data_IF_450126022904
#
_entry.id   IF_450126022904
#
_cell.length_a   1.000
_cell.length_b   1.000
_cell.length_c   1.000
_cell.angle_alpha   90.00
_cell.angle_beta   90.00
_cell.angle_gamma   90.00
#
_symmetry.space_group_name_H-M   'P 1'
#
loop_
_entity.id
_entity.type
_entity.pdbx_description
1 polymer ?
#
# COMPACT_ATOMS: atom_id res chain seq x y z
N UNK A 1 -3.72 -3.30 14.49
CA UNK A 1 -3.15 -3.88 13.22
C UNK A 1 -1.70 -4.19 13.50
N UNK A 2 -0.66 -3.15 13.54
CA UNK A 2 0.94 -3.22 13.31
C UNK A 2 1.29 -4.04 14.71
N UNK A 3 0.87 -4.07 15.63
CA UNK A 3 1.32 -4.98 16.67
C UNK A 3 1.19 -6.33 16.31
N UNK A 4 0.05 -6.76 15.99
CA UNK A 4 -0.52 -7.70 15.40
C UNK A 4 0.04 -8.77 14.38
N UNK A 5 0.72 -7.82 13.37
CA UNK A 5 1.66 -8.18 11.97
C UNK A 5 3.19 -8.29 12.65
N UNK A 6 3.72 -7.18 14.14
CA UNK A 6 4.79 -7.81 14.49
C UNK A 6 4.81 -8.74 15.44
N UNK A 7 4.04 -9.18 15.78
CA UNK A 7 4.01 -10.64 16.69
C UNK A 7 4.10 -11.86 15.51
N UNK A 8 2.94 -11.47 14.56
CA UNK A 8 2.86 -12.54 13.47
C UNK A 8 4.89 -12.58 12.79
N UNK A 9 5.27 -11.64 12.36
CA UNK A 9 6.42 -11.88 12.13
C UNK A 9 7.49 -12.15 12.79
N UNK A 10 7.69 -12.27 13.89
CA UNK A 10 8.31 -12.58 15.50
C UNK A 10 8.15 -14.15 15.33
N UNK A 11 6.62 -14.65 15.63
CA UNK A 11 6.43 -16.09 15.01
C UNK A 11 6.68 -16.59 14.11
N UNK A 12 6.43 -16.31 12.76
CA UNK A 12 7.22 -17.13 11.84
C UNK A 12 8.44 -17.04 11.62
N UNK A 13 9.56 -16.27 12.12
CA UNK A 13 10.68 -16.42 11.96
C UNK A 13 11.16 -17.15 13.46
N UNK A 14 10.47 -17.35 14.35
CA UNK A 14 10.58 -18.80 15.45
C UNK A 14 10.27 -19.96 14.50
N UNK A 15 9.63 -19.84 13.97
CA UNK A 15 9.14 -21.53 13.40
C UNK A 15 10.01 -21.71 12.70
N UNK A 16 10.45 -20.97 11.56
CA UNK A 16 11.51 -21.03 10.59
C UNK A 16 13.11 -21.34 11.07
N UNK A 17 13.39 -21.09 12.44
CA UNK A 17 14.98 -21.37 12.86
C UNK A 17 14.56 -22.65 13.73
N UNK A 18 13.36 -22.87 14.28
CA UNK A 18 13.43 -24.59 14.69
C UNK A 18 13.23 -25.39 13.47
N UNK A 19 12.54 -24.98 12.61
CA UNK A 19 12.83 -26.06 11.64
C UNK A 19 14.32 -26.39 11.16
N UNK A 20 15.26 -25.67 11.39
CA UNK A 20 16.57 -25.88 10.63
C UNK A 20 16.60 -25.64 9.36
N UNK A 21 15.81 -25.64 8.28
CA UNK A 21 16.03 -25.71 7.07
C UNK A 21 14.60 -24.55 6.82
N UNK A 22 15.43 -23.55 5.56
CA UNK A 22 14.94 -22.21 5.49
C UNK A 22 14.75 -22.73 3.80
N UNK A 23 13.22 -22.54 3.66
CA UNK A 23 12.95 -22.44 1.74
C UNK A 23 12.98 -21.14 2.01
N UNK A 24 12.86 -20.73 0.13
CA UNK A 24 12.65 -19.42 -0.28
C UNK A 24 11.34 -18.81 0.25
N UNK A 25 10.23 -20.11 0.01
CA UNK A 25 9.00 -19.56 0.45
C UNK A 25 8.65 -18.89 1.78
N UNK A 26 9.67 -19.30 2.97
CA UNK A 26 10.08 -19.31 4.29
C UNK A 26 9.84 -17.30 4.47
N UNK A 27 11.15 -17.71 3.44
CA UNK A 27 12.00 -16.00 3.28
C UNK A 27 11.23 -14.83 3.05
N UNK A 28 10.07 -15.29 1.89
CA UNK A 28 9.26 -14.72 1.33
C UNK A 28 8.04 -13.93 1.40
N UNK A 29 7.50 -15.18 2.53
CA UNK A 29 6.69 -14.97 3.67
C UNK A 29 7.35 -13.96 4.74
N UNK A 30 8.34 -13.95 5.32
CA UNK A 30 9.00 -13.14 6.77
C UNK A 30 8.78 -11.87 5.49
N UNK A 31 9.32 -11.63 4.13
CA UNK A 31 9.45 -10.45 3.57
C UNK A 31 7.91 -9.44 3.97
N UNK A 32 7.23 -10.66 3.63
CA UNK A 32 5.67 -9.86 3.43
C UNK A 32 5.04 -9.15 5.05
N UNK A 33 5.82 -10.30 5.88
CA UNK A 33 5.42 -9.53 7.46
C UNK A 33 5.87 -8.41 7.57
N UNK A 34 7.03 -7.90 7.32
CA UNK A 34 8.44 -6.90 7.18
C UNK A 34 7.91 -5.79 6.25
N UNK A 35 7.15 -6.23 5.24
CA UNK A 35 6.43 -5.16 4.33
C UNK A 35 5.30 -4.35 4.66
N UNK A 36 4.71 -5.04 5.57
CA UNK A 36 3.45 -5.37 6.14
C UNK A 36 3.89 -4.37 7.20
N UNK A 37 4.45 -4.40 8.14
CA UNK A 37 4.96 -3.73 9.35
C UNK A 37 5.82 -2.46 8.98
N UNK A 38 6.29 -2.44 7.98
CA UNK A 38 7.18 -0.77 7.48
C UNK A 38 6.14 -0.03 7.01
N UNK A 39 4.71 -0.49 6.45
CA UNK A 39 4.10 0.41 6.13
C UNK A 39 2.96 0.35 7.16
N UNK A 40 2.86 -0.45 7.90
CA UNK A 40 1.87 -0.19 9.34
C UNK A 40 2.62 0.97 10.60
N UNK A 41 3.77 1.10 10.10
CA UNK A 41 5.12 1.95 11.05
C UNK A 41 5.08 3.34 10.39
N UNK A 42 4.89 3.60 8.98
CA UNK A 42 4.97 4.60 8.40
C UNK A 42 3.52 5.39 8.82
N UNK A 43 2.70 4.88 8.06
CA UNK A 43 0.87 4.94 8.29
C UNK A 43 0.92 5.64 9.92
N UNK A 44 1.12 5.46 10.68
CA UNK A 44 1.18 5.89 12.21
C UNK A 44 2.17 6.96 12.71
N UNK A 45 3.18 6.88 11.63
CA UNK A 45 4.02 8.37 11.84
C UNK A 45 2.92 9.51 10.82
N UNK A 46 2.20 9.36 9.66
CA UNK A 46 1.89 10.19 8.67
C UNK A 46 0.45 10.37 8.86
N UNK A 47 -0.38 8.86 9.80
CA UNK A 47 -1.61 9.87 9.71
C UNK A 47 -2.49 9.60 8.58
N UNK A 48 -2.02 9.44 7.25
CA UNK A 48 -2.81 9.79 6.34
C UNK A 48 -2.94 8.04 5.86
N UNK A 49 -3.62 7.58 5.19
CA UNK A 49 -3.88 6.49 4.53
C UNK A 49 -3.88 6.66 3.09
N UNK A 50 -3.10 6.98 2.31
CA UNK A 50 -3.11 7.24 0.32
C UNK A 50 -3.57 5.88 0.13
N UNK A 51 -4.38 5.81 -0.67
CA UNK A 51 -3.81 4.48 -1.92
C UNK A 51 -3.41 4.05 -2.93
N UNK A 52 -1.91 4.89 -2.60
CA UNK A 52 -0.61 4.38 -2.95
C UNK A 52 -0.30 3.42 -2.13
N UNK A 53 -0.30 3.49 -1.19
CA UNK A 53 0.24 2.17 -0.32
C UNK A 53 -0.29 0.63 -0.61
N UNK A 54 -1.78 0.55 -0.70
CA UNK A 54 -2.59 -0.54 -1.17
C UNK A 54 -1.68 -1.06 -2.26
N UNK A 55 -1.54 -0.03 -3.46
CA UNK A 55 -0.80 -0.25 -4.85
C UNK A 55 0.29 -0.93 -4.47
N UNK A 56 1.45 -0.41 -3.94
CA UNK A 56 2.85 -0.93 -3.61
C UNK A 56 2.41 -2.94 -3.09
N UNK A 57 1.65 -2.59 -2.00
CA UNK A 57 1.48 -3.63 -1.26
C UNK A 57 0.99 -4.81 -2.27
N UNK A 58 -0.10 -4.65 -3.32
CA UNK A 58 -0.23 -5.52 -4.37
C UNK A 58 1.03 -5.80 -5.23
N UNK A 59 1.86 -4.55 -5.48
CA UNK A 59 2.93 -5.22 -6.84
C UNK A 59 3.96 -5.95 -6.07
N UNK A 60 3.99 -5.88 -5.03
CA UNK A 60 5.14 -6.37 -4.00
C UNK A 60 4.91 -7.80 -3.83
N UNK A 61 3.10 -8.01 -3.37
CA UNK A 61 2.60 -9.25 -3.37
C UNK A 61 2.85 -10.03 -4.28
N UNK A 62 2.44 -9.80 -5.47
CA UNK A 62 2.55 -10.30 -6.90
C UNK A 62 4.02 -10.93 -7.62
N UNK A 63 4.75 -9.53 -7.33
CA UNK A 63 6.38 -10.18 -7.32
C UNK A 63 6.58 -11.08 -6.79
N UNK A 64 6.34 -10.93 -5.55
CA UNK A 64 6.85 -12.34 -4.85
C UNK A 64 6.44 -13.68 -4.97
N UNK A 65 5.01 -13.72 -5.45
CA UNK A 65 4.62 -15.01 -5.86
C UNK A 65 5.15 -15.10 -7.06
N UNK A 66 5.72 -14.39 -7.94
CA UNK A 66 6.35 -14.74 -9.10
C UNK A 66 8.31 -15.40 -8.73
N UNK A 67 8.12 -14.77 -7.55
CA UNK A 67 9.60 -15.53 -7.46
C UNK A 67 9.50 -16.93 -6.65
N UNK A 68 8.90 -16.76 -5.97
CA UNK A 68 8.53 -18.28 -5.23
C UNK A 68 8.37 -19.08 -6.34
N UNK A 69 7.22 -19.13 -7.37
CA UNK A 69 7.11 -19.94 -8.42
C UNK A 69 8.26 -20.19 -9.46
N UNK A 70 9.13 -18.89 -10.10
CA UNK A 70 10.20 -19.32 -10.99
C UNK A 70 11.64 -20.18 -9.75
N UNK A 71 11.31 -19.97 -8.09
CA UNK A 71 11.96 -20.87 -7.59
C UNK A 71 12.06 -22.15 -7.43
N UNK A 72 10.92 -22.79 -7.54
CA UNK A 72 9.93 -24.12 -7.43
C UNK A 72 10.00 -24.86 -9.20
N UNK A 73 9.90 -24.56 -10.17
CA UNK A 73 9.84 -25.49 -10.87
C UNK A 73 10.91 -25.00 -12.29
N UNK A 74 11.16 -25.96 -12.70
CA UNK A 74 12.29 -26.06 -14.18
C UNK A 74 11.60 -26.84 -15.53
N UNK A 75 10.25 -26.11 -15.65
CA UNK A 75 9.77 -25.43 -16.91
C UNK A 75 9.26 -24.39 -17.56
N UNK A 76 9.44 -23.31 -18.10
CA UNK A 76 8.90 -22.41 -18.46
C UNK A 76 7.20 -23.32 -18.64
N UNK A 77 7.09 -22.18 -17.83
CA UNK A 77 5.56 -22.51 -17.17
C UNK A 77 4.50 -21.20 -17.79
N UNK A 78 3.38 -21.21 -18.83
CA UNK A 78 2.62 -20.19 -18.95
C UNK A 78 2.17 -18.97 -17.95
N UNK A 79 2.39 -19.82 -16.41
CA UNK A 79 1.64 -18.91 -15.47
C UNK A 79 2.52 -18.15 -14.89
N UNK A 80 4.37 -17.82 -15.33
CA UNK A 80 4.75 -16.86 -14.94
C UNK A 80 4.40 -15.51 -15.86
N UNK A 81 3.81 -15.78 -17.43
CA UNK A 81 3.20 -15.07 -18.11
C UNK A 81 2.49 -13.80 -17.76
N UNK A 82 1.74 -14.98 -17.00
CA UNK A 82 0.41 -14.32 -16.99
C UNK A 82 0.57 -13.43 -15.76
N UNK A 83 1.27 -13.66 -14.22
CA UNK A 83 1.91 -13.01 -13.23
C UNK A 83 2.64 -11.96 -13.88
N UNK A 84 3.83 -11.75 -14.61
CA UNK A 84 4.06 -10.79 -15.11
C UNK A 84 3.21 -9.49 -16.12
N UNK A 85 2.65 -10.12 -16.50
CA UNK A 85 1.17 -9.65 -16.75
C UNK A 85 0.08 -9.22 -16.09
N UNK A 86 0.16 -9.31 -14.96
CA UNK A 86 -0.24 -9.02 -13.50
C UNK A 86 0.47 -7.63 -13.09
N UNK A 87 1.33 -8.07 -13.10
CA UNK A 87 2.46 -6.81 -12.63
C UNK A 87 2.36 -5.45 -13.15
N UNK A 88 2.38 -6.16 -14.66
CA UNK A 88 2.16 -5.29 -15.53
C UNK A 88 1.26 -4.15 -15.61
N UNK A 89 -0.15 -4.51 -15.52
CA UNK A 89 -1.57 -3.92 -15.26
C UNK A 89 -1.83 -3.50 -14.30
N UNK A 90 -0.75 -3.59 -12.86
CA UNK A 90 -1.15 -2.81 -11.57
C UNK A 90 -0.22 -1.59 -12.15
N UNK A 91 1.12 -1.90 -12.16
CA UNK A 91 2.48 -0.71 -12.88
C UNK A 91 1.50 0.14 -13.55
N UNK A 92 0.62 0.18 -14.87
CA UNK A 92 -0.52 0.68 -15.50
C UNK A 92 -1.48 1.07 -14.72
N UNK A 93 -1.96 0.28 -13.86
CA UNK A 93 -2.68 1.35 -12.72
C UNK A 93 -2.39 2.04 -11.72
N UNK A 94 -1.23 2.07 -11.03
CA UNK A 94 -0.82 3.12 -10.47
C UNK A 94 -0.21 4.30 -11.10
N UNK A 95 0.07 4.27 -12.49
CA UNK A 95 0.16 5.15 -13.73
C UNK A 95 -0.91 6.22 -13.95
N UNK A 96 -1.66 5.70 -14.08
CA UNK A 96 -3.01 6.39 -14.47
C UNK A 96 -3.58 7.30 -12.64
N UNK A 97 -3.82 6.12 -11.60
CA UNK A 97 -3.76 6.99 -10.71
C UNK A 97 -3.06 7.93 -9.89
N UNK A 98 -1.49 8.23 -10.15
CA UNK A 98 -0.45 8.75 -10.38
C UNK A 98 -0.98 10.15 -11.08
N UNK A 99 -1.14 9.90 -12.50
CA UNK A 99 -1.71 10.73 -13.13
C UNK A 99 -2.98 11.72 -12.75
N UNK A 100 -3.98 11.26 -12.52
CA UNK A 100 -5.57 11.29 -12.04
C UNK A 100 -5.38 12.62 -10.63
N UNK A 101 -4.56 12.06 -9.86
CA UNK A 101 -4.11 12.57 -8.59
C UNK A 101 -2.80 13.45 -8.68
N UNK A 102 -2.37 13.79 -9.32
CA UNK A 102 -2.33 14.88 -10.00
C UNK A 102 -2.42 16.22 -10.68
N UNK A 103 -3.40 15.64 -11.39
CA UNK A 103 -3.77 16.65 -12.53
C UNK A 103 -5.42 17.13 -11.90
N UNK A 104 -6.08 16.35 -10.57
CA UNK A 104 -7.19 16.68 -9.74
C UNK A 104 -6.46 16.88 -8.23
N UNK A 105 -5.79 18.06 -7.39
CA UNK A 105 -5.64 18.18 -6.36
C UNK A 105 -6.80 19.02 -5.76
N UNK A 106 -7.33 17.76 -4.99
CA UNK A 106 -9.03 18.61 -4.40
C UNK A 106 -9.02 19.60 -4.08
N UNK A 107 -9.74 20.80 -5.06
CA UNK A 107 -10.02 22.26 -5.06
C UNK A 107 -10.63 22.07 -3.08
N UNK A 108 -9.66 23.09 -2.81
CA UNK A 108 -9.95 23.31 -1.54
C UNK A 108 -11.46 23.97 -1.28
N UNK A 109 -12.72 23.28 -0.60
CA UNK A 109 -13.71 23.37 -0.65
C UNK A 109 -13.87 24.76 0.28
N UNK A 110 -14.24 25.87 -0.43
CA UNK A 110 -14.00 27.51 -0.05
C UNK A 110 -15.02 27.12 1.51
N UNK A 111 -14.52 27.33 2.62
CA UNK A 111 -15.00 27.86 4.02
C UNK A 111 -16.22 28.52 4.23
N UNK A 112 -17.36 28.14 4.23
CA UNK A 112 -18.64 28.21 4.10
C UNK A 112 -19.07 29.18 4.91
N UNK A 113 -18.02 29.63 6.41
CA UNK A 113 -17.66 30.44 7.20
C UNK A 113 -17.46 31.92 7.06
N UNK A 114 -17.10 31.99 5.87
CA UNK A 114 -16.88 33.47 5.02
C UNK A 114 -17.50 34.35 4.85
N UNK A 115 -18.76 33.72 4.45
CA UNK A 115 -20.24 34.06 3.77
C UNK A 115 -20.89 34.40 4.94
N UNK A 116 -21.01 33.81 6.15
CA UNK A 116 -21.46 34.33 7.26
C UNK A 116 -20.93 35.59 7.61
N UNK A 117 -20.00 36.34 7.70
CA UNK A 117 -19.20 37.21 8.32
C UNK A 117 -19.41 38.13 7.59
N UNK A 118 -19.64 38.22 5.95
CA UNK A 118 -19.98 39.37 5.04
C UNK A 118 -21.67 39.87 5.38
N UNK A 119 -22.42 39.03 5.94
CA UNK A 119 -24.43 39.54 6.03
C UNK A 119 -24.12 40.24 7.43
N UNK A 120 -23.58 39.67 7.82
CA UNK A 120 -23.48 40.51 9.66
C UNK A 120 -23.26 41.87 9.49
N UNK A 121 -22.14 41.79 8.75
CA UNK A 121 -21.54 43.38 8.53
C UNK A 121 -22.58 44.68 7.89
N UNK A 122 -23.40 44.01 6.76
CA UNK A 122 -24.00 44.57 5.94
C UNK A 122 -25.23 45.04 6.81
N UNK A 123 -25.92 44.45 7.57
CA UNK A 123 -27.29 44.54 8.33
C UNK A 123 -26.69 45.65 9.75
N UNK A 124 -25.62 45.76 9.93
CA UNK A 124 -25.19 46.92 10.66
C UNK A 124 -25.00 48.47 10.56
N UNK A 125 -25.20 48.93 9.56
CA UNK A 125 -24.84 50.18 8.45
C UNK A 125 -26.46 51.06 8.16
N UNK A 126 -26.97 50.56 8.38
CA UNK A 126 -28.44 51.34 8.13
C UNK A 126 -29.38 52.13 9.20
N UNK A 127 -28.74 52.67 10.80
CA UNK A 127 -29.49 53.52 11.55
C UNK A 127 -28.43 54.70 11.42
#
# INVERSE_FOLDING_TARGET
MGAITAWASVVAFMGMVEKGNVTVDDILLLFIYLELGAMTGIYFKTNHMPVRFLIYVAITALTRLLISDVSHHNPPDIGIVYLCGGILLLAFAILVVRYASYKYPSAKIPDSSSAVKGAVTEEKGEV
#
